data_IF_092352162660
#
_entry.id   IF_092352162660
#
_cell.length_a   1.000
_cell.length_b   1.000
_cell.length_c   1.000
_cell.angle_alpha   90.00
_cell.angle_beta   90.00
_cell.angle_gamma   90.00
#
_symmetry.space_group_name_H-M   'P 1'
#
loop_
_entity.id
_entity.type
_entity.pdbx_description
1 polymer ?
#
# COMPACT_ATOMS: atom_id res chain seq x y z
N UNK A 1 18.33 100.13 -15.40
CA UNK A 1 17.78 99.50 -14.45
C UNK A 1 16.60 98.70 -14.85
N UNK A 2 17.19 97.20 -14.42
CA UNK A 2 16.15 95.68 -14.53
C UNK A 2 16.84 95.04 -14.43
N UNK A 3 16.87 93.64 -14.01
CA UNK A 3 17.63 92.35 -14.31
C UNK A 3 16.71 91.51 -14.80
N UNK A 4 17.01 91.01 -15.80
CA UNK A 4 16.05 88.91 -15.52
C UNK A 4 17.07 88.19 -15.49
N UNK A 5 17.15 87.70 -13.99
CA UNK A 5 16.30 86.14 -13.92
C UNK A 5 17.35 85.32 -14.29
N UNK A 6 18.08 84.82 -13.50
CA UNK A 6 18.31 83.25 -13.59
C UNK A 6 17.27 82.09 -14.08
N UNK A 7 18.09 81.24 -14.82
CA UNK A 7 17.75 79.70 -15.59
C UNK A 7 18.38 78.94 -14.36
N UNK A 8 17.84 77.67 -13.52
CA UNK A 8 18.40 76.75 -12.76
C UNK A 8 19.22 75.68 -13.30
N UNK A 9 19.70 75.48 -13.76
CA UNK A 9 20.15 74.26 -14.13
C UNK A 9 21.03 73.20 -12.72
N UNK A 10 19.99 72.94 -11.99
CA UNK A 10 19.85 71.80 -10.77
C UNK A 10 20.32 70.89 -11.26
N UNK A 11 21.08 70.35 -11.48
CA UNK A 11 21.39 68.62 -11.52
C UNK A 11 21.13 68.11 -10.46
N UNK A 12 20.11 67.33 -10.79
CA UNK A 12 19.10 66.45 -9.73
C UNK A 12 20.35 64.84 -9.07
N UNK A 13 21.47 65.54 -8.65
CA UNK A 13 22.39 64.52 -8.19
C UNK A 13 22.06 63.49 -7.30
N UNK A 14 21.15 63.70 -6.74
CA UNK A 14 20.70 62.07 -5.67
C UNK A 14 19.73 61.25 -6.99
N UNK A 15 18.92 61.82 -7.45
CA UNK A 15 18.42 61.15 -8.74
C UNK A 15 19.33 60.53 -9.50
N UNK A 16 20.53 60.72 -10.33
CA UNK A 16 21.13 60.35 -10.67
C UNK A 16 22.04 58.87 -10.65
N UNK A 17 22.28 59.32 -8.81
CA UNK A 17 22.87 58.69 -7.92
C UNK A 17 22.00 56.91 -7.73
N UNK A 18 20.45 57.64 -7.73
CA UNK A 18 19.51 56.58 -7.27
C UNK A 18 19.54 55.76 -8.43
N UNK A 19 19.67 56.14 -9.72
CA UNK A 19 19.72 55.49 -11.14
C UNK A 19 20.67 55.11 -11.07
N UNK A 20 21.94 55.30 -10.86
CA UNK A 20 23.43 54.37 -11.33
C UNK A 20 23.13 53.45 -9.75
N UNK A 21 22.57 53.27 -8.70
CA UNK A 21 22.76 52.17 -8.26
C UNK A 21 21.57 50.94 -8.23
N UNK A 22 20.47 51.52 -8.91
CA UNK A 22 19.25 50.64 -9.42
C UNK A 22 19.42 50.02 -10.55
N UNK A 23 20.53 50.82 -11.88
CA UNK A 23 20.42 49.57 -12.98
C UNK A 23 21.37 48.55 -12.64
N UNK A 24 22.33 48.48 -12.08
CA UNK A 24 23.51 47.59 -11.93
C UNK A 24 21.98 46.40 -11.25
N UNK A 25 21.91 46.33 -9.99
CA UNK A 25 20.54 45.54 -9.02
C UNK A 25 19.34 44.95 -9.81
N UNK A 26 19.12 45.91 -11.05
CA UNK A 26 17.94 45.07 -11.94
C UNK A 26 18.54 44.30 -12.87
N UNK A 27 19.49 44.65 -13.40
CA UNK A 27 20.54 43.70 -14.39
C UNK A 27 20.96 42.12 -13.96
N UNK A 28 21.28 42.53 -12.80
CA UNK A 28 21.34 41.06 -11.96
C UNK A 28 20.16 40.42 -11.55
N UNK A 29 19.07 41.44 -10.84
CA UNK A 29 17.52 40.77 -11.05
C UNK A 29 17.25 39.77 -12.51
N UNK A 30 17.35 40.74 -13.45
CA UNK A 30 16.59 40.27 -15.04
C UNK A 30 17.97 38.90 -14.99
N UNK A 31 19.14 38.79 -15.40
CA UNK A 31 20.16 37.97 -15.20
C UNK A 31 19.44 36.47 -14.36
N UNK A 32 19.28 36.30 -13.06
CA UNK A 32 18.70 35.70 -11.98
C UNK A 32 17.25 34.80 -12.77
N UNK A 33 16.54 35.94 -12.76
CA UNK A 33 15.00 35.22 -13.39
C UNK A 33 15.24 34.53 -15.23
N UNK A 34 16.40 35.00 -15.94
CA UNK A 34 16.80 34.32 -16.78
C UNK A 34 17.40 33.21 -16.50
N UNK A 35 17.95 32.91 -16.28
CA UNK A 35 18.87 31.46 -15.36
C UNK A 35 18.35 31.22 -14.52
N UNK A 36 17.13 31.25 -14.01
CA UNK A 36 15.63 30.47 -13.40
C UNK A 36 14.90 29.96 -14.59
N UNK A 37 14.64 30.51 -15.82
CA UNK A 37 13.88 30.11 -16.79
C UNK A 37 14.43 29.18 -17.01
N UNK A 38 15.95 29.19 -17.58
CA UNK A 38 16.90 28.51 -18.41
C UNK A 38 16.57 26.99 -17.29
N UNK A 39 17.00 27.09 -16.20
CA UNK A 39 17.19 25.97 -15.65
C UNK A 39 15.86 24.96 -15.01
N UNK A 40 14.69 26.10 -15.37
CA UNK A 40 13.25 25.15 -15.57
C UNK A 40 13.32 24.50 -16.40
N UNK A 41 13.60 24.93 -17.82
CA UNK A 41 13.75 24.90 -18.98
C UNK A 41 14.37 23.28 -19.14
N UNK A 42 15.65 23.12 -18.65
CA UNK A 42 16.58 21.99 -18.94
C UNK A 42 16.05 20.74 -17.65
N UNK A 43 15.05 21.44 -17.02
CA UNK A 43 14.23 20.40 -16.26
C UNK A 43 13.05 19.54 -16.93
N UNK A 44 12.76 20.53 -17.78
CA UNK A 44 11.47 20.50 -18.30
C UNK A 44 12.13 18.99 -19.95
N UNK A 45 13.13 19.44 -20.18
CA UNK A 45 13.74 18.97 -21.12
C UNK A 45 14.07 17.28 -20.42
N UNK A 46 14.45 17.08 -19.45
CA UNK A 46 15.56 16.27 -18.32
C UNK A 46 14.04 15.32 -17.93
N UNK A 47 13.16 15.88 -17.47
CA UNK A 47 11.95 14.83 -17.37
C UNK A 47 10.98 14.57 -18.51
N UNK A 48 11.15 15.28 -19.17
CA UNK A 48 10.77 14.68 -20.64
C UNK A 48 11.29 13.50 -21.82
N UNK A 49 12.73 13.91 -21.50
CA UNK A 49 13.28 12.82 -22.07
C UNK A 49 13.41 11.55 -20.79
N UNK A 50 13.20 11.81 -19.46
CA UNK A 50 13.08 10.17 -18.23
C UNK A 50 11.90 10.02 -19.05
N UNK A 51 10.86 10.77 -19.19
CA UNK A 51 9.50 9.93 -19.14
C UNK A 51 9.27 9.35 -21.20
N UNK A 52 9.81 9.98 -21.84
CA UNK A 52 9.90 9.20 -23.27
C UNK A 52 10.81 7.69 -23.21
N UNK A 53 11.88 7.94 -21.99
CA UNK A 53 12.63 6.41 -21.61
C UNK A 53 11.65 5.15 -21.39
N UNK A 54 11.08 5.94 -20.43
CA UNK A 54 10.26 5.32 -19.52
C UNK A 54 8.93 4.06 -20.11
N UNK A 55 8.27 5.10 -20.87
CA UNK A 55 7.18 5.18 -21.97
C UNK A 55 7.69 3.39 -22.98
N UNK A 56 9.04 3.90 -23.83
CA UNK A 56 9.64 3.08 -24.76
C UNK A 56 10.43 1.41 -24.17
N UNK A 57 10.72 1.84 -22.58
CA UNK A 57 10.70 0.71 -22.05
C UNK A 57 9.53 -0.32 -22.05
N UNK A 58 7.96 0.19 -21.84
CA UNK A 58 6.89 -0.15 -21.46
C UNK A 58 6.13 -0.68 -23.13
N UNK A 59 6.45 -0.47 -24.15
CA UNK A 59 6.54 -0.83 -25.53
C UNK A 59 6.01 -2.44 -25.71
N UNK A 60 7.63 -2.78 -24.80
CA UNK A 60 7.64 -4.29 -24.84
C UNK A 60 6.44 -4.83 -23.96
N UNK A 61 5.42 -4.61 -23.61
CA UNK A 61 4.68 -5.02 -22.59
C UNK A 61 3.16 -4.99 -23.41
N UNK A 62 2.62 -6.08 -23.74
CA UNK A 62 1.27 -5.88 -24.26
C UNK A 62 0.01 -5.38 -23.02
N UNK A 63 -0.84 -4.65 -23.55
CA UNK A 63 -1.89 -3.79 -22.66
C UNK A 63 -3.06 -3.39 -23.18
N UNK A 64 -3.97 -2.91 -21.95
CA UNK A 64 -5.12 -2.69 -22.41
C UNK A 64 -5.00 -1.10 -23.40
N UNK A 65 -6.21 -0.90 -24.07
CA UNK A 65 -6.37 0.04 -24.61
C UNK A 65 -6.26 1.47 -23.61
N UNK A 66 -5.61 2.45 -23.78
CA UNK A 66 -5.31 3.74 -23.05
C UNK A 66 -6.08 4.95 -23.70
N UNK A 67 -7.31 5.40 -22.69
CA UNK A 67 -7.20 6.47 -22.79
C UNK A 67 -6.64 7.52 -23.17
N UNK A 68 -7.11 8.40 -24.05
CA UNK A 68 -5.76 9.54 -24.45
C UNK A 68 -5.72 10.59 -22.96
N UNK A 69 -6.56 11.10 -22.16
CA UNK A 69 -6.93 11.92 -21.41
C UNK A 69 -6.77 11.43 -19.99
N UNK A 70 -7.39 10.34 -19.80
CA UNK A 70 -7.40 9.07 -18.23
C UNK A 70 -5.90 8.02 -18.03
N UNK A 71 -5.64 7.36 -19.63
CA UNK A 71 -4.99 6.45 -19.31
C UNK A 71 -6.42 5.30 -19.32
N UNK A 72 -6.01 4.95 -18.05
CA UNK A 72 -6.80 3.49 -17.48
C UNK A 72 -7.38 3.31 -16.27
N UNK A 73 -7.60 5.35 -15.41
CA UNK A 73 -8.34 5.14 -14.96
C UNK A 73 -9.99 4.72 -14.47
N UNK A 74 -10.04 4.58 -15.62
CA UNK A 74 -11.64 4.46 -15.83
C UNK A 74 -12.09 3.15 -15.82
N UNK A 75 -11.05 2.08 -15.87
CA UNK A 75 -10.97 0.99 -15.58
C UNK A 75 -10.64 0.42 -14.02
N UNK A 76 -10.36 1.40 -13.35
CA UNK A 76 -10.01 1.19 -11.49
C UNK A 76 -11.54 1.40 -11.47
N UNK A 77 -12.66 2.11 -11.65
CA UNK A 77 -13.70 1.99 -10.81
C UNK A 77 -14.59 1.20 -10.74
N UNK A 78 -14.68 -0.05 -11.67
CA UNK A 78 -14.89 -0.94 -11.58
C UNK A 78 -14.04 -1.98 -11.41
N UNK A 79 -14.22 -2.65 -10.22
CA UNK A 79 -13.54 -3.77 -9.72
C UNK A 79 -12.21 -3.99 -10.29
N UNK A 80 -11.07 -4.19 -8.71
CA UNK A 80 -9.71 -4.67 -9.42
C UNK A 80 -9.47 -6.03 -9.94
N UNK A 81 -11.15 -6.62 -10.55
CA UNK A 81 -11.03 -7.79 -11.11
C UNK A 81 -11.83 -7.53 -12.54
N UNK A 82 -11.91 -6.76 -13.14
CA UNK A 82 -12.12 -5.70 -14.31
C UNK A 82 -11.31 -6.01 -15.28
N UNK A 83 -10.07 -5.85 -15.13
CA UNK A 83 -8.97 -6.39 -16.33
C UNK A 83 -8.59 -8.11 -16.33
N UNK A 84 -8.71 -8.49 -17.62
CA UNK A 84 -8.60 -10.10 -18.15
C UNK A 84 -6.92 -10.03 -17.53
N UNK A 85 -6.60 -10.12 -16.68
CA UNK A 85 -4.97 -10.57 -16.58
C UNK A 85 -4.56 -11.17 -17.07
N UNK A 86 -4.93 -12.66 -17.24
CA UNK A 86 -4.89 -13.69 -17.94
C UNK A 86 -4.47 -13.56 -19.97
N UNK A 87 -5.05 -12.33 -20.16
CA UNK A 87 -4.96 -11.83 -21.34
C UNK A 87 -3.36 -11.11 -21.90
N UNK A 88 -2.86 -11.01 -20.80
CA UNK A 88 -1.45 -10.14 -20.56
C UNK A 88 -0.45 -10.86 -20.14
N UNK A 89 0.50 -11.77 -20.51
CA UNK A 89 1.37 -12.72 -19.74
C UNK A 89 2.70 -12.33 -18.91
N UNK A 90 2.82 -12.48 -17.67
CA UNK A 90 3.70 -11.85 -16.63
C UNK A 90 3.01 -10.33 -15.93
N UNK A 91 3.01 -9.45 -16.86
CA UNK A 91 2.92 -7.90 -16.67
C UNK A 91 2.37 -7.08 -17.59
N UNK A 92 1.56 -5.92 -17.54
CA UNK A 92 0.86 -5.05 -18.63
C UNK A 92 1.10 -3.70 -17.38
N UNK A 93 1.29 -2.87 -18.78
CA UNK A 93 1.22 -1.31 -18.53
C UNK A 93 -0.11 -1.23 -17.82
N UNK A 94 -0.09 0.00 -17.12
CA UNK A 94 -1.45 0.89 -16.18
C UNK A 94 -1.13 2.15 -16.01
N UNK A 95 -1.72 3.05 -17.09
CA UNK A 95 -1.82 4.56 -17.10
C UNK A 95 -2.29 5.41 -15.93
N UNK A 96 -1.80 6.81 -15.51
CA UNK A 96 -2.60 7.44 -14.68
C UNK A 96 -2.34 8.73 -15.59
N UNK A 97 -3.61 9.01 -16.62
CA UNK A 97 -3.15 10.40 -17.61
C UNK A 97 -2.07 9.78 -18.82
N UNK A 98 -1.66 10.81 -19.31
CA UNK A 98 -0.82 10.36 -20.13
C UNK A 98 0.48 10.27 -19.83
N UNK A 99 1.14 10.70 -18.93
CA UNK A 99 2.78 10.99 -18.44
C UNK A 99 2.93 9.92 -17.70
N UNK A 100 1.95 9.49 -16.84
CA UNK A 100 2.42 8.67 -15.16
C UNK A 100 2.16 6.86 -15.84
N UNK A 101 2.98 6.11 -16.37
CA UNK A 101 3.06 5.04 -16.39
C UNK A 101 3.41 4.04 -15.44
N UNK A 102 2.98 2.81 -14.88
CA UNK A 102 3.52 1.89 -14.16
C UNK A 102 3.70 0.61 -14.79
N UNK A 103 3.70 -0.26 -14.26
CA UNK A 103 4.08 -1.87 -14.85
C UNK A 103 3.23 -2.28 -13.69
N UNK A 104 2.19 -3.33 -14.29
CA UNK A 104 1.28 -4.36 -13.25
C UNK A 104 2.21 -5.72 -13.80
N UNK A 105 2.20 -6.13 -12.45
CA UNK A 105 3.01 -7.48 -12.16
C UNK A 105 1.94 -8.26 -11.31
N UNK A 106 1.57 -9.52 -12.30
CA UNK A 106 0.71 -10.30 -11.78
C UNK A 106 1.19 -11.70 -11.42
N UNK A 107 2.46 -12.12 -11.74
CA UNK A 107 3.29 -13.10 -12.07
C UNK A 107 4.26 -13.47 -11.25
N UNK A 108 4.42 -14.82 -9.78
CA UNK A 108 5.21 -14.71 -8.86
C UNK A 108 6.81 -14.63 -9.62
N UNK A 109 7.29 -15.37 -10.84
CA UNK A 109 8.58 -15.05 -11.22
C UNK A 109 8.79 -13.38 -11.52
N UNK A 110 8.28 -12.87 -11.93
CA UNK A 110 8.13 -11.15 -11.88
C UNK A 110 8.59 -10.83 -10.68
N UNK A 111 7.17 -11.48 -9.40
CA UNK A 111 7.51 -10.70 -8.64
C UNK A 111 8.49 -10.99 -7.36
N UNK A 112 9.08 -11.82 -7.70
CA UNK A 112 10.48 -11.97 -7.18
C UNK A 112 11.76 -11.56 -7.60
N UNK A 113 11.98 -11.16 -8.97
CA UNK A 113 12.75 -10.00 -9.71
C UNK A 113 12.53 -8.67 -8.98
N UNK A 114 11.41 -8.09 -8.75
CA UNK A 114 11.15 -6.82 -7.71
C UNK A 114 11.00 -6.47 -6.27
N UNK A 115 10.33 -8.03 -5.55
CA UNK A 115 10.52 -7.99 -4.40
C UNK A 115 11.54 -8.27 -3.83
N UNK A 116 12.97 -8.92 -4.42
CA UNK A 116 14.60 -9.24 -3.92
C UNK A 116 15.51 -7.96 -3.97
N UNK A 117 14.59 -7.00 -4.22
CA UNK A 117 15.71 -5.57 -4.64
C UNK A 117 15.14 -4.35 -3.36
N UNK A 118 16.36 -3.50 -3.52
CA UNK A 118 15.92 -2.57 -2.58
C UNK A 118 15.42 -1.28 -3.49
N UNK A 119 13.93 -1.49 -4.01
CA UNK A 119 13.64 -0.25 -4.34
C UNK A 119 13.31 1.00 -3.58
N UNK A 120 12.30 2.22 -3.94
CA UNK A 120 11.99 2.95 -2.73
C UNK A 120 10.54 2.79 -2.70
N UNK A 121 9.81 3.01 -1.84
CA UNK A 121 8.24 2.48 -1.35
C UNK A 121 7.59 3.69 -2.80
N UNK A 122 7.07 3.37 -3.46
CA UNK A 122 6.34 4.30 -4.20
C UNK A 122 4.83 4.74 -3.63
N UNK A 123 4.65 6.19 -3.33
CA UNK A 123 3.66 6.40 -2.29
C UNK A 123 2.83 6.83 -3.87
N UNK A 124 2.86 7.70 -4.79
CA UNK A 124 2.33 8.98 -5.62
C UNK A 124 1.12 8.34 -6.35
N UNK A 125 0.72 7.06 -5.99
CA UNK A 125 -0.88 7.02 -6.28
C UNK A 125 -1.94 6.54 -5.49
N UNK A 126 -1.31 6.62 -4.17
CA UNK A 126 -1.80 6.15 -2.94
C UNK A 126 -2.38 7.56 -2.03
N UNK A 127 -1.73 8.22 -2.21
CA UNK A 127 -1.00 9.60 -0.78
C UNK A 127 -2.18 10.77 -1.01
N UNK A 128 -2.43 11.21 -2.08
CA UNK A 128 -3.08 12.57 -1.26
C UNK A 128 -4.20 12.20 -1.12
N UNK A 129 -4.78 11.32 -1.08
CA UNK A 129 -6.57 10.84 -1.04
C UNK A 129 -7.14 10.07 0.57
N UNK A 130 -5.76 9.03 0.57
CA UNK A 130 -6.47 8.09 1.75
C UNK A 130 -5.30 8.71 3.42
N UNK A 131 -4.95 9.86 3.44
CA UNK A 131 -3.94 9.72 4.67
C UNK A 131 -3.59 11.59 5.47
N UNK A 132 -4.49 11.77 5.42
CA UNK A 132 -3.83 13.56 6.51
C UNK A 132 -2.45 12.96 7.12
N UNK A 133 -1.51 12.93 6.37
CA UNK A 133 -0.18 12.58 6.75
C UNK A 133 -0.19 12.43 8.56
N UNK A 134 0.21 11.33 9.31
CA UNK A 134 0.02 11.09 10.46
C UNK A 134 2.19 11.19 11.12
N UNK A 135 2.94 11.88 9.76
CA UNK A 135 4.20 11.97 9.76
C UNK A 135 5.15 10.65 8.77
N UNK A 136 6.43 10.98 9.29
CA UNK A 136 6.91 9.97 8.62
C UNK A 136 7.24 8.31 9.09
N UNK A 137 6.24 7.51 9.33
CA UNK A 137 5.95 6.34 9.71
C UNK A 137 7.20 5.35 8.98
N UNK A 138 7.01 4.18 9.43
CA UNK A 138 7.80 3.03 8.73
C UNK A 138 7.50 2.35 7.72
N UNK A 139 6.29 2.29 7.22
CA UNK A 139 5.76 2.49 6.02
C UNK A 139 6.31 3.34 4.93
N UNK A 140 6.39 4.62 5.37
CA UNK A 140 6.81 5.14 4.21
C UNK A 140 7.93 5.78 4.04
N UNK A 141 8.78 5.60 5.52
CA UNK A 141 10.54 6.11 5.06
C UNK A 141 11.06 4.85 3.98
N UNK A 142 12.18 5.28 3.96
CA UNK A 142 13.40 4.99 3.05
C UNK A 142 14.37 4.89 3.46
N UNK A 143 15.59 4.28 2.97
CA UNK A 143 16.73 4.11 3.35
C UNK A 143 17.39 4.16 4.46
N UNK A 144 18.27 4.62 5.07
CA UNK A 144 18.87 4.44 6.27
C UNK A 144 18.10 4.58 7.42
N UNK A 145 17.06 5.68 7.28
CA UNK A 145 16.20 5.75 8.21
C UNK A 145 15.28 4.98 8.59
N UNK A 146 14.42 4.40 7.69
CA UNK A 146 13.89 3.29 7.22
C UNK A 146 14.46 2.24 8.27
N UNK A 147 16.09 1.83 7.98
CA UNK A 147 16.59 0.80 8.52
C UNK A 147 16.75 1.03 9.90
N UNK A 148 16.57 1.78 10.56
CA UNK A 148 16.86 2.33 11.68
C UNK A 148 15.58 2.29 12.63
N UNK A 149 14.36 2.61 12.19
CA UNK A 149 13.57 2.54 12.54
C UNK A 149 12.68 0.96 12.73
N UNK A 150 13.07 0.06 11.62
CA UNK A 150 12.67 -0.98 11.57
C UNK A 150 13.56 -1.76 12.90
N UNK A 151 14.71 -1.90 12.98
CA UNK A 151 16.12 -2.14 13.88
C UNK A 151 15.18 -2.02 15.35
N UNK A 152 14.50 -0.49 15.61
CA UNK A 152 13.85 -0.22 16.99
C UNK A 152 12.81 -0.67 16.78
N UNK A 153 12.23 -1.22 16.16
CA UNK A 153 10.69 -2.16 16.49
C UNK A 153 10.72 -3.44 16.08
N UNK A 154 11.41 -3.93 15.49
CA UNK A 154 11.88 -5.46 15.34
C UNK A 154 11.67 -6.48 16.65
N UNK A 155 12.59 -6.23 17.76
CA UNK A 155 12.38 -6.54 18.65
C UNK A 155 10.92 -7.02 19.75
N UNK A 156 10.25 -5.97 19.31
CA UNK A 156 9.15 -5.86 20.24
C UNK A 156 7.97 -6.99 19.47
N UNK A 157 8.11 -7.32 18.64
CA UNK A 157 7.16 -8.74 17.82
C UNK A 157 8.26 -9.81 17.71
N UNK A 158 9.39 -9.77 18.58
CA UNK A 158 9.57 -11.27 18.86
C UNK A 158 9.16 -12.53 19.93
N UNK A 159 9.16 -13.53 19.26
CA UNK A 159 8.11 -14.64 19.90
C UNK A 159 7.82 -14.54 21.52
N UNK A 160 9.21 -14.23 22.48
CA UNK A 160 8.73 -14.32 23.95
C UNK A 160 7.99 -13.17 24.14
N UNK A 161 7.75 -11.85 23.47
CA UNK A 161 6.83 -10.70 23.59
C UNK A 161 5.60 -11.16 23.05
N UNK A 162 5.22 -11.75 21.92
CA UNK A 162 4.30 -12.45 21.66
C UNK A 162 3.64 -13.08 22.12
N UNK A 163 4.91 -13.55 22.84
CA UNK A 163 3.82 -15.04 23.81
C UNK A 163 3.02 -14.35 25.11
N UNK A 164 3.13 -13.35 25.53
CA UNK A 164 2.59 -12.22 26.71
C UNK A 164 1.25 -11.45 26.06
N UNK A 165 1.13 -11.45 24.73
CA UNK A 165 -0.03 -10.73 24.26
C UNK A 165 -1.37 -11.79 24.18
N UNK A 166 -0.97 -13.40 24.04
CA UNK A 166 -2.38 -14.04 24.10
C UNK A 166 -3.23 -14.17 24.71
N UNK A 167 -2.45 -13.80 25.93
CA UNK A 167 -3.73 -13.41 27.53
C UNK A 167 -4.68 -12.49 27.01
N UNK A 168 -4.01 -11.57 26.63
CA UNK A 168 -4.22 -9.99 26.38
C UNK A 168 -5.58 -10.53 25.52
N UNK A 169 -5.15 -10.83 24.16
CA UNK A 169 -5.75 -11.01 23.08
C UNK A 169 -7.48 -12.08 23.78
N UNK A 170 -6.75 -13.32 23.75
CA UNK A 170 -7.95 -14.10 24.58
C UNK A 170 -8.98 -13.42 25.37
N UNK A 171 -8.90 -12.54 26.11
CA UNK A 171 -9.89 -11.73 27.21
C UNK A 171 -10.26 -10.15 26.12
N UNK A 172 -9.29 -9.64 25.26
CA UNK A 172 -10.44 -9.06 24.25
C UNK A 172 -11.58 -9.78 23.32
N UNK A 173 -11.28 -11.20 22.95
CA UNK A 173 -11.85 -12.16 22.32
C UNK A 173 -13.34 -12.37 22.89
N UNK A 174 -13.19 -12.87 24.26
CA UNK A 174 -13.93 -13.33 25.55
C UNK A 174 -14.88 -11.92 25.88
N UNK A 175 -14.70 -10.54 25.70
CA UNK A 175 -15.51 -9.63 25.78
C UNK A 175 -16.30 -10.00 24.58
N UNK A 176 -15.64 -9.75 23.02
CA UNK A 176 -16.81 -9.83 21.87
C UNK A 176 -17.84 -11.14 22.02
N UNK A 177 -16.97 -12.26 23.00
CA UNK A 177 -18.29 -13.62 22.52
C UNK A 177 -19.19 -13.22 23.24
N UNK A 178 -19.39 -12.61 24.66
CA UNK A 178 -20.36 -12.40 25.59
C UNK A 178 -21.25 -11.28 24.94
N UNK A 179 -20.53 -10.40 24.21
CA UNK A 179 -21.50 -9.57 23.29
C UNK A 179 -22.98 -10.57 22.62
N UNK A 180 -21.87 -11.56 21.45
CA UNK A 180 -22.38 -12.29 20.96
C UNK A 180 -23.81 -13.27 21.36
N UNK A 181 -23.10 -13.58 22.56
CA UNK A 181 -24.31 -14.65 23.12
C UNK A 181 -25.55 -14.08 23.70
N UNK A 182 -25.61 -12.49 23.87
CA UNK A 182 -26.79 -11.81 24.25
C UNK A 182 -27.21 -11.15 23.04
N UNK A 183 -26.58 -11.28 21.85
CA UNK A 183 -27.25 -10.91 20.30
C UNK A 183 -28.56 -12.22 19.85
N UNK A 184 -29.64 -11.90 19.99
CA UNK A 184 -30.97 -12.79 19.56
C UNK A 184 -30.24 -13.07 17.98
N UNK A 185 -29.77 -14.59 17.57
CA UNK A 185 -29.20 -14.94 16.53
C UNK A 185 -30.33 -15.19 15.43
N UNK A 186 -31.99 -14.84 15.67
CA UNK A 186 -32.45 -14.87 14.54
C UNK A 186 -32.47 -14.14 13.23
N UNK A 187 -31.69 -13.11 13.29
CA UNK A 187 -31.14 -12.15 12.46
C UNK A 187 -29.78 -11.99 12.04
N UNK A 188 -29.60 -12.38 10.56
CA UNK A 188 -28.35 -11.91 10.20
C UNK A 188 -27.51 -11.00 11.21
N UNK A 189 -26.34 -11.43 11.77
CA UNK A 189 -25.32 -10.63 12.06
C UNK A 189 -24.24 -10.09 11.76
N UNK A 190 -23.93 -8.76 11.31
CA UNK A 190 -22.86 -7.89 10.96
C UNK A 190 -21.51 -8.09 12.12
N UNK A 191 -20.68 -9.07 11.31
CA UNK A 191 -19.61 -9.30 12.48
C UNK A 191 -18.42 -8.02 12.02
N UNK A 192 -17.87 -7.13 11.07
CA UNK A 192 -16.83 -6.55 10.91
C UNK A 192 -16.74 -5.79 11.63
N UNK A 193 -18.13 -5.02 12.24
CA UNK A 193 -17.52 -3.93 13.65
C UNK A 193 -17.11 -4.62 14.50
N UNK A 194 -17.61 -5.66 14.86
CA UNK A 194 -17.00 -6.14 16.29
C UNK A 194 -15.88 -6.74 16.18
N UNK A 195 -15.68 -7.37 15.48
CA UNK A 195 -13.84 -7.61 15.03
C UNK A 195 -13.13 -6.82 15.08
N UNK A 196 -13.68 -5.70 14.24
CA UNK A 196 -13.05 -4.35 14.21
C UNK A 196 -12.31 -3.69 15.34
N UNK A 197 -13.36 -3.61 16.62
CA UNK A 197 -13.49 -2.81 17.68
C UNK A 197 -12.61 -4.21 18.85
N UNK A 198 -12.94 -5.57 18.73
CA UNK A 198 -12.46 -6.88 19.27
C UNK A 198 -10.66 -6.57 18.40
N UNK A 199 -10.30 -5.89 17.63
CA UNK A 199 -9.21 -5.81 17.26
C UNK A 199 -8.16 -4.73 17.64
N UNK A 200 -9.31 -3.73 17.54
CA UNK A 200 -8.33 -2.35 18.16
C UNK A 200 -8.36 -2.69 19.61
N UNK A 201 -8.95 -2.97 20.66
CA UNK A 201 -8.63 -3.15 21.98
C UNK A 201 -7.77 -4.17 22.02
N UNK A 202 -7.11 -5.09 21.33
CA UNK A 202 -6.53 -6.26 21.39
C UNK A 202 -5.09 -5.33 21.16
N UNK A 203 -4.77 -4.04 20.23
CA UNK A 203 -3.97 -3.83 19.85
C UNK A 203 -3.58 -2.86 20.99
N UNK A 204 -4.16 -2.20 21.34
CA UNK A 204 -4.35 -1.42 22.31
C UNK A 204 -3.79 -1.82 23.95
N UNK A 205 -4.14 -2.73 23.95
CA UNK A 205 -3.70 -3.70 25.43
C UNK A 205 -2.07 -4.53 25.27
N UNK A 206 -1.85 -4.86 23.70
CA UNK A 206 -0.57 -5.53 23.52
C UNK A 206 0.96 -4.45 23.08
N UNK A 207 0.07 -3.44 22.68
CA UNK A 207 1.32 -2.21 21.76
C UNK A 207 1.30 -0.95 22.77
N UNK A 208 0.31 -0.62 23.83
CA UNK A 208 -0.09 0.71 24.13
C UNK A 208 -0.04 0.11 25.77
N UNK A 209 -0.15 -1.47 26.13
CA UNK A 209 -0.81 -1.10 27.79
C UNK A 209 -1.89 -0.32 27.61
N UNK A 210 -2.93 0.03 27.18
CA UNK A 210 -4.02 0.73 27.65
C UNK A 210 -5.60 0.06 27.16
N UNK A 211 -6.00 0.05 28.24
CA UNK A 211 -6.98 -0.59 28.22
C UNK A 211 -8.12 0.37 27.85
N UNK A 212 -9.29 0.51 26.65
CA UNK A 212 -9.79 1.19 25.93
C UNK A 212 -11.44 0.86 26.33
N UNK A 213 -11.58 -0.07 26.47
CA UNK A 213 -12.75 -0.53 26.69
C UNK A 213 -14.11 -0.47 25.84
N UNK A 214 -13.30 -0.15 24.50
CA UNK A 214 -14.15 0.32 23.12
C UNK A 214 -14.89 -0.48 22.55
N UNK A 215 -14.86 -2.18 22.70
CA UNK A 215 -16.25 -2.94 22.68
C UNK A 215 -17.38 -2.43 23.13
N UNK A 216 -17.33 -2.24 25.04
CA UNK A 216 -18.53 -2.19 25.37
C UNK A 216 -18.90 -0.44 25.66
N UNK A 217 -18.15 0.40 25.29
CA UNK A 217 -18.67 1.76 25.24
C UNK A 217 -19.01 2.27 24.14
N UNK A 218 -19.95 3.13 23.89
CA UNK A 218 -20.75 3.46 22.75
C UNK A 218 -19.78 4.78 21.77
N UNK A 219 -18.71 5.65 22.91
CA UNK A 219 -17.87 6.50 22.35
C UNK A 219 -16.37 5.98 21.74
N UNK A 220 -16.83 4.85 20.86
CA UNK A 220 -15.40 4.17 20.40
C UNK A 220 -16.09 4.48 19.02
N UNK A 221 -17.30 4.05 18.98
CA UNK A 221 -17.80 4.33 17.48
C UNK A 221 -17.22 5.93 16.68
N UNK A 222 -16.47 6.67 17.71
CA UNK A 222 -16.34 8.04 17.12
C UNK A 222 -14.85 7.73 16.65
N UNK A 223 -14.28 7.44 17.28
CA UNK A 223 -13.08 7.02 17.13
C UNK A 223 -12.32 6.22 15.43
N UNK A 224 -13.66 5.11 14.91
CA UNK A 224 -13.49 4.32 14.15
C UNK A 224 -14.35 5.36 12.75
N UNK A 225 -15.29 6.07 13.23
CA UNK A 225 -15.84 7.52 12.46
C UNK A 225 -15.49 8.27 12.13
N UNK A 226 -14.44 8.74 12.97
CA UNK A 226 -13.72 9.86 12.73
C UNK A 226 -11.97 9.55 11.59
N UNK A 227 -12.08 8.63 11.07
CA UNK A 227 -11.56 8.43 9.61
C UNK A 227 -12.65 8.38 8.66
N UNK A 228 -13.55 8.41 8.78
CA UNK A 228 -14.45 9.00 7.37
C UNK A 228 -14.90 10.34 7.77
N UNK A 229 -13.95 10.93 7.60
CA UNK A 229 -13.61 12.37 7.16
C UNK A 229 -14.57 12.74 5.87
N UNK A 230 -15.95 13.31 5.78
CA UNK A 230 -16.46 13.56 4.55
C UNK A 230 -16.66 13.74 3.42
N UNK A 231 -17.02 12.46 2.53
CA UNK A 231 -17.11 12.54 1.31
C UNK A 231 -18.34 12.48 0.72
N UNK A 232 -19.41 13.28 -0.08
CA UNK A 232 -20.66 13.49 0.44
C UNK A 232 -21.11 12.63 -0.10
N UNK A 233 -22.67 13.04 0.29
CA UNK A 233 -24.01 11.71 0.28
C UNK A 233 -24.12 11.65 -1.43
N UNK A 234 -24.32 10.35 -1.94
CA UNK A 234 -23.87 10.01 -3.12
C UNK A 234 -24.14 9.04 -3.37
N UNK A 235 -25.23 8.02 -2.26
CA UNK A 235 -25.69 6.72 -2.88
C UNK A 235 -25.43 6.43 -4.23
N UNK A 236 -24.71 5.52 -4.65
CA UNK A 236 -25.03 4.44 -5.78
C UNK A 236 -25.06 3.31 -4.75
N UNK A 237 -26.18 2.25 -5.02
CA UNK A 237 -26.64 1.27 -4.36
C UNK A 237 -25.51 0.14 -5.02
N UNK A 238 -24.91 -0.28 -4.25
CA UNK A 238 -23.76 -1.33 -4.88
C UNK A 238 -24.94 -2.81 -4.27
N UNK A 239 -25.85 -2.93 -5.30
CA UNK A 239 -26.70 -3.85 -4.77
C UNK A 239 -26.64 -4.81 -5.78
N UNK A 240 -26.72 -5.69 -5.48
CA UNK A 240 -26.70 -7.52 -5.96
C UNK A 240 -26.27 -7.65 -7.32
N UNK A 241 -25.31 -8.62 -6.84
CA UNK A 241 -24.65 -9.51 -8.19
C UNK A 241 -23.44 -10.52 -7.41
N UNK A 242 -23.46 -10.86 -5.98
CA UNK A 242 -22.65 -11.98 -5.63
C UNK A 242 -23.58 -12.72 -5.03
N UNK A 243 -23.62 -13.99 -6.27
CA UNK A 243 -24.23 -15.16 -6.17
C UNK A 243 -23.78 -16.12 -5.07
N UNK A 244 -24.41 -16.27 -3.83
CA UNK A 244 -24.32 -17.00 -2.78
C UNK A 244 -23.48 -18.07 -3.37
N UNK A 245 -22.38 -18.35 -3.57
CA UNK A 245 -21.80 -19.82 -3.77
C UNK A 245 -21.75 -20.05 -2.38
N UNK A 246 -22.37 -20.68 -2.01
CA UNK A 246 -22.86 -21.73 -0.82
C UNK A 246 -21.41 -22.06 -0.12
N UNK A 247 -21.42 -21.58 1.02
CA UNK A 247 -20.34 -22.12 1.51
C UNK A 247 -20.39 -23.43 2.05
N UNK A 248 -19.79 -24.13 1.52
CA UNK A 248 -19.99 -25.85 2.07
C UNK A 248 -19.79 -25.44 3.41
N UNK A 249 -19.93 -25.67 4.11
CA UNK A 249 -19.99 -25.87 5.70
C UNK A 249 -19.12 -27.48 5.33
N UNK A 250 -17.93 -27.36 5.25
CA UNK A 250 -16.82 -28.30 5.51
C UNK A 250 -16.87 -28.77 7.09
N UNK A 251 -17.13 -30.15 7.10
CA UNK A 251 -17.27 -30.41 8.89
C UNK A 251 -16.35 -30.06 9.44
N UNK A 252 -16.37 -28.98 10.47
CA UNK A 252 -15.77 -28.86 11.28
C UNK A 252 -15.65 -29.67 12.34
N UNK A 253 -14.79 -31.28 11.88
CA UNK A 253 -14.59 -31.98 13.29
C UNK A 253 -15.37 -31.74 14.58
N UNK A 254 -16.32 -32.10 15.46
CA UNK A 254 -16.91 -31.33 16.69
C UNK A 254 -15.43 -31.08 17.51
N UNK A 255 -14.98 -29.57 17.68
CA UNK A 255 -14.37 -29.63 18.74
C UNK A 255 -14.47 -29.76 20.31
N UNK A 256 -15.55 -30.48 20.27
CA UNK A 256 -15.98 -30.84 21.26
C UNK A 256 -15.37 -31.92 22.45
N UNK A 257 -14.57 -32.72 21.99
CA UNK A 257 -13.98 -33.55 22.95
C UNK A 257 -12.32 -33.54 23.64
N UNK A 258 -12.13 -32.17 23.24
CA UNK A 258 -10.77 -31.79 24.03
C UNK A 258 -11.00 -30.56 25.05
N UNK A 259 -11.77 -30.00 24.62
CA UNK A 259 -11.90 -28.44 26.05
C UNK A 259 -11.54 -28.76 27.21
N UNK A 260 -10.89 -28.81 28.01
CA UNK A 260 -10.60 -29.19 29.39
C UNK A 260 -10.45 -27.43 30.02
N UNK A 261 -10.99 -26.81 30.51
CA UNK A 261 -11.01 -25.37 30.86
C UNK A 261 -9.82 -24.67 31.27
N UNK A 262 -8.35 -24.87 30.86
CA UNK A 262 -7.07 -24.78 31.25
C UNK A 262 -6.40 -25.00 29.69
N UNK A 263 -6.69 -24.47 28.92
CA UNK A 263 -6.40 -24.66 27.75
C UNK A 263 -4.72 -23.92 27.92
N UNK A 264 -3.32 -24.43 27.83
CA UNK A 264 -2.33 -23.48 27.62
C UNK A 264 -2.29 -22.76 25.90
N UNK A 265 -3.13 -22.37 25.76
CA UNK A 265 -3.26 -21.55 24.45
C UNK A 265 -2.51 -21.45 23.60
N UNK A 266 -1.31 -20.57 24.17
CA UNK A 266 0.16 -19.64 24.20
C UNK A 266 0.96 -21.46 23.41
N UNK A 267 0.89 -22.36 23.81
CA UNK A 267 1.66 -23.39 23.41
C UNK A 267 1.23 -24.41 22.57
N UNK A 268 -0.04 -24.32 22.11
CA UNK A 268 -0.74 -25.18 20.78
C UNK A 268 -1.24 -24.28 19.85
N UNK A 269 -0.77 -23.11 19.76
CA UNK A 269 -0.78 -22.46 18.40
C UNK A 269 0.02 -22.82 17.21
N UNK A 270 1.25 -23.87 17.78
CA UNK A 270 1.98 -24.69 16.84
C UNK A 270 1.49 -25.94 15.80
N UNK A 271 0.08 -26.16 16.91
CA UNK A 271 -0.54 -27.45 16.65
C UNK A 271 -1.57 -27.73 15.79
N UNK A 272 -2.10 -25.89 15.47
CA UNK A 272 -3.05 -25.58 14.57
C UNK A 272 -2.68 -25.54 13.14
N UNK A 273 -2.61 -27.28 12.49
CA UNK A 273 -2.34 -26.93 11.26
C UNK A 273 -3.37 -27.04 10.22
N UNK A 274 -4.35 -27.30 10.49
CA UNK A 274 -5.78 -27.29 9.36
C UNK A 274 -6.14 -26.17 9.47
N UNK A 275 -5.71 -25.42 10.99
CA UNK A 275 -6.56 -23.93 10.88
C UNK A 275 -5.94 -23.01 10.42
N UNK A 276 -4.29 -22.96 10.36
CA UNK A 276 -3.27 -22.22 9.53
C UNK A 276 -3.23 -22.54 8.09
N UNK A 277 -3.90 -23.86 7.70
CA UNK A 277 -3.98 -24.21 5.98
C UNK A 277 -5.39 -23.42 5.70
N UNK A 278 -6.64 -23.19 6.45
CA UNK A 278 -7.45 -22.26 6.33
C UNK A 278 -7.46 -20.59 6.34
N UNK A 279 -6.97 -20.32 7.40
CA UNK A 279 -6.13 -18.88 7.07
C UNK A 279 -5.69 -18.72 6.37
N UNK A 280 -4.40 -19.42 5.89
CA UNK A 280 -3.73 -19.11 4.17
C UNK A 280 -4.18 -19.06 3.06
N UNK A 281 -5.86 -19.80 3.11
CA UNK A 281 -6.58 -20.25 2.01
C UNK A 281 -7.39 -18.89 1.66
N UNK A 282 -7.91 -18.75 2.94
CA UNK A 282 -8.29 -17.16 3.12
C UNK A 282 -7.76 -16.04 3.04
N UNK A 283 -6.70 -15.72 3.07
CA UNK A 283 -5.43 -14.83 2.83
C UNK A 283 -5.02 -15.03 1.17
N UNK A 284 -5.32 -16.17 0.72
CA UNK A 284 -5.33 -16.55 -0.75
C UNK A 284 -6.46 -15.29 -1.45
N UNK A 285 -7.79 -16.05 -1.26
CA UNK A 285 -8.43 -15.33 -2.01
C UNK A 285 -8.99 -13.55 -1.55
N UNK A 286 -8.87 -13.56 -0.30
CA UNK A 286 -8.92 -12.21 -0.01
C UNK A 286 -7.78 -11.53 0.93
N UNK A 287 -6.88 -11.25 0.15
CA UNK A 287 -5.47 -10.86 0.57
C UNK A 287 -5.79 -8.95 1.39
N UNK A 288 -5.82 -8.90 2.57
CA UNK A 288 -6.13 -7.52 3.14
C UNK A 288 -5.14 -6.44 2.34
N UNK A 289 -4.11 -6.57 1.87
CA UNK A 289 -3.55 -5.95 1.23
C UNK A 289 -3.74 -6.46 -0.37
N UNK A 290 -4.17 -6.22 -1.38
CA UNK A 290 -4.71 -6.92 -2.49
C UNK A 290 -3.55 -6.14 -3.53
N UNK A 291 -2.79 -4.77 -3.20
CA UNK A 291 -1.95 -5.06 -4.18
C UNK A 291 -0.65 -3.42 -3.66
N UNK A 292 0.56 -3.54 -3.81
CA UNK A 292 1.92 -2.89 -3.50
C UNK A 292 2.61 -2.27 -4.46
N UNK A 293 3.23 -1.15 -4.14
CA UNK A 293 4.10 -0.05 -5.09
C UNK A 293 5.14 -0.09 -4.80
N UNK A 294 5.92 -0.22 -5.88
CA UNK A 294 7.64 0.29 -5.54
C UNK A 294 8.05 1.02 -6.99
N UNK A 295 9.02 1.85 -6.47
CA UNK A 295 9.93 2.71 -7.69
C UNK A 295 11.58 1.62 -7.81
N UNK A 296 11.86 1.99 -9.20
CA UNK A 296 12.87 1.01 -9.66
C UNK A 296 13.95 1.97 -8.95
N UNK A 297 14.94 1.44 -8.13
CA UNK A 297 16.16 2.45 -8.19
C UNK A 297 17.69 2.19 -8.92
N UNK A 298 17.25 0.76 -9.44
CA UNK A 298 18.12 0.20 -10.63
C UNK A 298 17.15 -0.23 -11.71
N UNK A 299 17.90 -0.36 -13.04
CA UNK A 299 16.99 -1.13 -13.87
C UNK A 299 16.91 -2.91 -13.46
N UNK A 300 16.34 -3.35 -14.11
CA UNK A 300 15.54 -4.84 -13.99
C UNK A 300 15.30 -5.44 -15.19
N UNK A 301 16.05 -6.56 -14.77
CA UNK A 301 15.91 -7.61 -16.23
C UNK A 301 15.07 -8.76 -15.83
N UNK A 302 13.72 -8.90 -16.71
CA UNK A 302 12.78 -10.45 -16.23
C UNK A 302 13.45 -11.46 -16.92
N UNK A 303 12.90 -12.83 -16.35
CA UNK A 303 13.67 -13.94 -16.78
C UNK A 303 12.98 -13.77 -18.42
N UNK A 304 12.03 -13.51 -19.09
CA UNK A 304 12.02 -13.87 -20.53
C UNK A 304 12.68 -12.44 -21.25
N UNK A 305 13.50 -12.10 -20.75
CA UNK A 305 14.89 -10.83 -21.26
C UNK A 305 14.48 -9.88 -21.62
N UNK A 306 12.61 -9.41 -21.38
CA UNK A 306 12.50 -8.07 -20.93
C UNK A 306 12.88 -7.22 -19.50
N UNK A 307 12.51 -5.85 -20.00
CA UNK A 307 13.73 -5.01 -19.07
C UNK A 307 13.08 -3.93 -18.95
N UNK A 308 13.08 -3.01 -17.49
CA UNK A 308 12.49 -1.67 -16.89
C UNK A 308 14.16 -1.24 -16.59
N UNK A 309 14.17 0.36 -17.21
CA UNK A 309 14.88 1.35 -16.39
C UNK A 309 14.74 1.58 -15.19
N UNK A 310 15.43 2.18 -14.27
CA UNK A 310 15.30 3.09 -13.15
C UNK A 310 14.93 3.79 -13.15
N UNK A 311 13.55 4.47 -12.23
CA UNK A 311 12.61 5.25 -12.38
C UNK A 311 11.50 4.71 -12.62
N UNK A 312 10.94 3.58 -13.18
CA UNK A 312 9.83 3.20 -13.45
C UNK A 312 9.00 2.52 -12.04
N UNK A 313 7.54 3.08 -12.30
CA UNK A 313 6.60 2.29 -10.69
C UNK A 313 6.04 1.07 -11.40
N UNK A 314 6.38 0.09 -10.80
CA UNK A 314 5.89 -1.13 -10.19
C UNK A 314 5.14 -1.35 -9.37
N UNK A 315 3.80 -1.58 -9.95
CA UNK A 315 2.92 -2.56 -8.81
C UNK A 315 2.60 -4.05 -8.98
N UNK A 316 2.94 -4.72 -7.53
CA UNK A 316 2.63 -6.07 -7.53
C UNK A 316 0.89 -6.05 -7.36
N UNK A 317 0.35 -6.44 -7.77
CA UNK A 317 -0.69 -7.03 -7.94
C UNK A 317 -1.10 -8.40 -7.56
N UNK A 318 -1.11 -8.62 -6.02
CA UNK A 318 -1.06 -10.15 -5.13
C UNK A 318 -2.55 -10.38 -5.44
N UNK A 319 -3.53 -9.73 -5.89
CA UNK A 319 -4.74 -10.45 -5.67
C UNK A 319 -4.85 -11.37 -6.74
N UNK A 320 -3.81 -10.82 -8.15
CA UNK A 320 -4.03 -11.48 -9.09
C UNK A 320 -2.95 -12.97 -9.33
N UNK A 321 -2.00 -12.49 -8.37
CA UNK A 321 -0.58 -13.17 -8.18
C UNK A 321 -1.41 -14.64 -7.64
N UNK A 322 -2.13 -14.77 -6.36
CA UNK A 322 -2.98 -15.74 -5.70
C UNK A 322 -3.95 -16.25 -6.38
N UNK A 323 -4.10 -15.57 -7.56
CA UNK A 323 -5.28 -16.41 -8.91
C UNK A 323 -5.13 -16.56 -10.07
N UNK A 324 -3.10 -16.76 -9.84
CA UNK A 324 -2.57 -17.25 -11.46
C UNK A 324 -3.14 -18.06 -11.44
N UNK A 325 -3.60 -19.00 -12.72
CA UNK A 325 -3.93 -20.33 -12.82
C UNK A 325 -2.32 -21.10 -13.47
N UNK A 326 -1.24 -20.48 -13.38
CA UNK A 326 0.04 -21.13 -14.15
C UNK A 326 0.62 -21.85 -12.51
N UNK A 327 -0.15 -21.38 -11.67
CA UNK A 327 0.22 -22.07 -10.31
C UNK A 327 -0.82 -22.53 -9.03
N UNK A 328 -1.99 -21.86 -9.40
CA UNK A 328 -2.81 -22.73 -8.38
C UNK A 328 -4.17 -22.91 -9.46
N UNK A 329 -3.68 -24.33 -9.21
CA UNK A 329 -5.47 -25.31 -10.14
C UNK A 329 -6.72 -24.57 -9.51
N UNK A 330 -7.60 -24.22 -10.26
CA UNK A 330 -8.95 -23.69 -10.08
C UNK A 330 -8.91 -22.65 -9.30
N UNK A 331 -8.77 -21.55 -9.40
CA UNK A 331 -8.15 -20.29 -8.42
C UNK A 331 -8.88 -19.90 -7.38
N UNK A 332 -10.20 -19.71 -7.70
CA UNK A 332 -11.67 -19.00 -7.11
C UNK A 332 -12.09 -20.72 -5.85
N UNK A 333 -11.62 -21.69 -6.55
CA UNK A 333 -12.07 -22.72 -5.46
C UNK A 333 -11.02 -22.34 -3.88
N UNK A 334 -12.00 -22.73 -2.55
CA UNK A 334 -11.51 -22.55 -1.75
C UNK A 334 -11.38 -23.81 -1.05
N UNK A 335 -9.80 -24.15 -1.18
CA UNK A 335 -9.44 -25.44 -0.62
C UNK A 335 -8.41 -25.13 0.25
N UNK A 336 -8.14 -25.28 1.51
CA UNK A 336 -6.95 -25.39 2.66
C UNK A 336 -6.41 -26.71 1.99
N UNK A 337 -6.18 -27.14 1.76
CA UNK A 337 -5.33 -28.42 1.58
C UNK A 337 -4.10 -28.33 0.38
N UNK A 338 -4.20 -27.00 0.02
CA UNK A 338 -3.22 -26.40 -1.24
C UNK A 338 -1.96 -26.22 0.21
N UNK A 339 -2.52 -25.75 1.09
CA UNK A 339 -1.26 -25.19 2.11
C UNK A 339 -0.93 -26.20 3.01
N UNK A 340 -0.83 -27.60 2.77
CA UNK A 340 -0.73 -28.67 3.14
C UNK A 340 0.93 -28.75 2.57
N UNK A 341 1.84 -29.45 3.74
CA UNK A 341 3.39 -29.64 3.32
C UNK A 341 3.58 -30.15 2.42
N UNK A 342 3.03 -31.78 1.78
CA UNK A 342 3.47 -31.87 0.42
C UNK A 342 2.80 -30.72 -0.59
N UNK A 343 1.64 -29.90 -0.53
CA UNK A 343 1.34 -29.23 -1.56
C UNK A 343 1.97 -27.92 -1.78
N UNK A 344 2.69 -27.46 -0.55
CA UNK A 344 3.47 -26.46 -0.57
C UNK A 344 5.05 -26.88 -1.12
N UNK A 345 5.40 -28.03 -0.70
CA UNK A 345 6.74 -28.38 -1.39
C UNK A 345 7.54 -27.41 -2.25
N UNK A 346 6.92 -27.69 -3.03
CA UNK A 346 7.44 -27.30 -4.92
C UNK A 346 6.93 -26.17 -4.95
N UNK A 347 6.21 -25.30 -4.52
CA UNK A 347 5.36 -24.25 -4.41
C UNK A 347 6.51 -22.70 -4.66
N UNK A 348 6.26 -22.03 -5.43
CA UNK A 348 7.29 -20.88 -6.03
C UNK A 348 7.26 -20.09 -4.86
N UNK A 349 8.69 -19.52 -4.66
CA UNK A 349 8.40 -18.72 -3.14
C UNK A 349 7.52 -17.71 -3.15
N UNK A 350 7.16 -17.20 -4.19
CA UNK A 350 6.63 -15.59 -4.52
C UNK A 350 5.33 -15.59 -5.29
N UNK A 351 4.93 -17.25 -4.81
CA UNK A 351 3.11 -17.56 -5.10
C UNK A 351 2.16 -16.69 -4.54
N UNK A 352 2.43 -17.08 -2.65
CA UNK A 352 1.88 -16.44 -1.87
C UNK A 352 2.37 -15.67 -1.03
N UNK A 353 1.53 -14.13 -1.19
CA UNK A 353 2.19 -13.11 -0.88
C UNK A 353 1.37 -12.25 0.02
N UNK A 354 0.43 -12.51 1.23
CA UNK A 354 -0.11 -11.67 1.78
C UNK A 354 -0.29 -10.46 2.52
N UNK A 355 1.24 -10.64 2.75
CA UNK A 355 1.99 -9.66 3.55
C UNK A 355 3.21 -9.50 2.96
N UNK A 356 3.48 -9.05 1.55
CA UNK A 356 4.64 -8.98 0.54
C UNK A 356 6.07 -9.93 0.74
N UNK A 357 7.07 -9.63 0.18
CA UNK A 357 8.25 -10.44 0.48
C UNK A 357 9.44 -9.43 0.54
N UNK A 358 10.62 -9.44 0.87
CA UNK A 358 11.62 -9.25 0.37
C UNK A 358 12.25 -7.82 2.29
N UNK A 359 12.85 -7.41 1.67
CA UNK A 359 13.50 -6.72 2.84
C UNK A 359 12.84 -5.44 3.69
N UNK A 360 11.56 -5.26 2.76
CA UNK A 360 10.33 -4.55 3.00
C UNK A 360 9.05 -5.46 3.53
N UNK A 361 9.35 -6.65 4.14
CA UNK A 361 7.88 -7.46 4.54
C UNK A 361 7.80 -6.81 5.78
N UNK A 362 6.60 -7.12 6.01
CA UNK A 362 6.13 -7.46 7.64
C UNK A 362 7.18 -7.43 8.84
N UNK A 363 6.72 -6.50 9.65
CA UNK A 363 8.63 -6.50 10.69
C UNK A 363 8.66 -7.67 11.29
N UNK A 364 8.15 -8.88 11.49
CA UNK A 364 8.07 -10.03 11.68
C UNK A 364 9.24 -10.85 11.53
N UNK A 365 9.54 -10.78 10.07
CA UNK A 365 10.73 -10.97 9.73
C UNK A 365 11.94 -10.57 9.52
N UNK A 366 13.13 -11.17 10.41
CA UNK A 366 14.34 -10.42 10.17
C UNK A 366 15.17 -10.00 8.62
N UNK A 367 15.13 -9.27 8.70
CA UNK A 367 15.99 -9.06 7.51
C UNK A 367 17.48 -9.68 7.24
N UNK A 368 17.71 -10.03 5.51
CA UNK A 368 18.82 -10.39 5.36
C UNK A 368 20.32 -9.06 5.63
N UNK A 369 20.76 -9.30 6.68
CA UNK A 369 21.93 -8.54 6.67
C UNK A 369 22.27 -7.98 5.57
N UNK A 370 22.82 -6.46 5.39
CA UNK A 370 23.57 -5.63 4.69
C UNK A 370 24.56 -6.23 3.52
#
# INVERSE_FOLDING_TARGET
MTLPSQLPFRVDVPSLLLQLILLPSAVVLQLSVVLGIIFVLLKVVQFYQERKKLIKALEAFPGPPKHWLYGHNHLVRRELSSIRVEEYPYAFPRWFGPVLPSLIIHHPEYAKSILGRTGKSLHLLVTPLLFVSPGQGLLILNGTKWFQHRKLLTPAFHYDVLKSYVDLMSDSVKVMLDKWEKKNTEKSVELFQDVSLMTLDSIMKCAFSYNTNCQTQRSALELSNSGKGRLGEGETPIGDGIHSGSATQSPLLPLKHSLTPQFAFREDLGKMTYTTMCIKESLRLFPPVPAVSRCLSKSVTFSDGRSLPAGCQVGLNIFAIHRNRDVWEDPEVYDPLRFSPENSAQRHSHAFLPFSAGSRWEILHPSPSP
#
